data_IF_459675961242
#
_entry.id   IF_459675961242
#
_cell.length_a   1.000
_cell.length_b   1.000
_cell.length_c   1.000
_cell.angle_alpha   90.00
_cell.angle_beta   90.00
_cell.angle_gamma   90.00
#
_symmetry.space_group_name_H-M   'P 1'
#
loop_
_entity.id
_entity.type
_entity.pdbx_description
1 polymer ?
#
# COMPACT_ATOMS: atom_id res chain seq x y z
N UNK A 1 -7.32 -11.14 -8.87
CA UNK A 1 -8.56 -11.42 -7.90
C UNK A 1 -8.91 -12.99 -7.74
N UNK A 2 -9.35 -13.36 -7.01
CA UNK A 2 -9.07 -15.25 -6.36
C UNK A 2 -10.65 -15.50 -7.13
N UNK A 3 -10.56 -16.19 -8.48
CA UNK A 3 -11.54 -16.70 -9.02
C UNK A 3 -12.67 -17.70 -8.06
N UNK A 4 -11.45 -18.39 -7.09
CA UNK A 4 -12.01 -19.87 -6.86
C UNK A 4 -13.48 -19.15 -5.81
N UNK A 5 -13.44 -17.62 -5.06
CA UNK A 5 -14.24 -17.53 -4.38
C UNK A 5 -15.53 -17.58 -5.23
N UNK A 6 -15.56 -16.79 -6.32
CA UNK A 6 -16.45 -16.39 -7.19
C UNK A 6 -17.60 -17.35 -7.60
N UNK A 7 -16.72 -18.89 -7.39
CA UNK A 7 -17.41 -19.97 -8.02
C UNK A 7 -18.22 -20.80 -7.17
N UNK A 8 -18.23 -20.12 -5.96
CA UNK A 8 -19.22 -20.60 -4.63
C UNK A 8 -20.48 -20.02 -4.68
N UNK A 9 -20.27 -18.88 -5.84
CA UNK A 9 -22.35 -18.50 -5.59
C UNK A 9 -23.13 -19.11 -5.79
N UNK A 10 -23.02 -20.16 -6.01
CA UNK A 10 -24.11 -21.35 -6.05
C UNK A 10 -24.70 -22.45 -5.04
N UNK A 11 -23.30 -21.49 -4.20
CA UNK A 11 -23.36 -22.25 -2.90
C UNK A 11 -23.76 -21.77 -1.42
N UNK A 12 -23.75 -20.25 -1.82
CA UNK A 12 -24.23 -18.86 -0.86
C UNK A 12 -25.09 -18.06 -1.35
N UNK A 13 -26.25 -17.93 -0.81
CA UNK A 13 -26.90 -16.78 -1.04
C UNK A 13 -26.47 -15.27 -1.56
N UNK A 14 -25.63 -15.09 -1.05
CA UNK A 14 -25.23 -14.02 -1.36
C UNK A 14 -23.15 -13.66 -1.43
N UNK A 15 -22.47 -13.43 -2.64
CA UNK A 15 -21.02 -13.01 -2.52
C UNK A 15 -21.01 -11.73 -2.43
N UNK A 16 -20.31 -10.72 -1.12
CA UNK A 16 -20.11 -9.18 -1.87
C UNK A 16 -18.83 -9.32 -1.60
N UNK A 17 -18.43 -8.36 -2.67
CA UNK A 17 -16.87 -8.16 -2.30
C UNK A 17 -16.48 -6.64 -2.03
N UNK A 18 -15.81 -6.70 -0.54
CA UNK A 18 -15.21 -4.95 -0.67
C UNK A 18 -14.38 -4.38 -1.17
N UNK A 19 -13.59 -4.86 -1.91
CA UNK A 19 -12.33 -4.25 -2.59
C UNK A 19 -11.36 -3.94 -1.73
N UNK A 20 -9.98 -4.57 -1.62
CA UNK A 20 -8.91 -3.76 -1.21
C UNK A 20 -8.37 -2.57 -1.51
N UNK A 21 -8.35 -1.94 -2.85
CA UNK A 21 -7.94 -1.46 -3.71
C UNK A 21 -8.63 -1.48 -5.01
N UNK A 22 -8.80 0.43 -5.24
CA UNK A 22 -9.55 0.53 -6.34
C UNK A 22 -9.13 1.44 -7.29
N UNK A 23 -8.05 2.06 -6.23
CA UNK A 23 -7.29 3.22 -7.69
C UNK A 23 -6.36 3.24 -8.45
N UNK A 24 -6.42 3.24 -9.36
CA UNK A 24 -6.23 2.92 -11.15
C UNK A 24 -5.25 3.92 -11.63
N UNK A 25 -3.97 3.49 -12.15
CA UNK A 25 -3.44 4.29 -13.22
C UNK A 25 -4.31 4.60 -14.58
N UNK A 26 -4.09 5.63 -15.34
CA UNK A 26 -4.80 5.98 -16.42
C UNK A 26 -4.76 4.49 -17.84
N UNK A 27 -3.39 4.24 -17.88
CA UNK A 27 -3.35 2.90 -18.38
C UNK A 27 -3.91 1.95 -17.27
N UNK A 28 -3.69 1.47 -16.36
CA UNK A 28 -5.23 0.09 -16.01
C UNK A 28 -6.28 0.22 -16.33
N UNK A 29 -6.92 1.37 -16.20
CA UNK A 29 -8.05 1.89 -16.60
C UNK A 29 -8.38 1.31 -18.07
N UNK A 30 -7.81 1.93 -18.90
CA UNK A 30 -7.42 1.35 -20.19
C UNK A 30 -7.29 0.23 -20.50
N UNK A 31 -6.70 -0.78 -19.51
CA UNK A 31 -6.80 -2.21 -19.78
C UNK A 31 -7.78 -2.98 -19.23
N UNK A 32 -7.88 -4.20 -19.47
CA UNK A 32 -8.86 -5.08 -18.45
C UNK A 32 -8.15 -5.93 -17.22
N UNK A 33 -7.77 -5.12 -16.67
CA UNK A 33 -6.84 -5.47 -15.59
C UNK A 33 -7.59 -5.78 -14.21
N UNK A 34 -8.64 -4.80 -13.82
CA UNK A 34 -9.19 -5.23 -12.89
C UNK A 34 -11.30 -5.23 -13.23
N UNK A 35 -11.37 -5.85 -14.35
CA UNK A 35 -12.38 -6.08 -14.85
C UNK A 35 -13.15 -7.14 -14.38
N UNK A 36 -13.89 -7.21 -13.83
CA UNK A 36 -14.80 -8.60 -13.51
C UNK A 36 -15.33 -9.69 -14.56
N UNK A 37 -14.92 -10.52 -14.51
CA UNK A 37 -15.35 -11.93 -15.42
C UNK A 37 -15.96 -12.83 -14.77
N UNK A 38 -16.48 -13.51 -15.94
CA UNK A 38 -17.63 -14.71 -15.22
C UNK A 38 -18.85 -14.83 -14.11
N UNK A 39 -18.09 -15.76 -13.00
CA UNK A 39 -19.18 -15.40 -11.62
C UNK A 39 -18.59 -13.79 -11.03
N UNK A 40 -17.84 -13.98 -11.32
CA UNK A 40 -17.59 -12.16 -10.60
C UNK A 40 -18.55 -11.41 -10.95
N UNK A 41 -19.28 -11.16 -12.17
CA UNK A 41 -20.01 -10.22 -12.27
C UNK A 41 -21.36 -10.33 -12.02
N UNK A 42 -21.69 -11.27 -11.24
CA UNK A 42 -23.22 -12.24 -10.52
C UNK A 42 -23.00 -11.90 -9.08
N UNK A 43 -21.40 -11.30 -8.70
CA UNK A 43 -21.75 -10.95 -7.12
C UNK A 43 -21.68 -9.58 -7.03
N UNK A 44 -21.52 -8.74 -5.89
CA UNK A 44 -21.30 -7.34 -5.65
C UNK A 44 -20.38 -7.03 -5.05
N UNK A 45 -20.06 -6.30 -6.10
CA UNK A 45 -18.61 -5.88 -6.14
C UNK A 45 -18.69 -3.74 -5.08
N UNK A 46 -18.47 -3.82 -3.86
CA UNK A 46 -18.81 -2.42 -3.84
C UNK A 46 -17.45 -1.49 -4.09
N UNK A 47 -18.02 0.22 -4.77
CA UNK A 47 -17.32 0.67 -5.23
C UNK A 47 -17.01 1.81 -4.51
N UNK A 48 -15.63 2.41 -4.43
CA UNK A 48 -15.08 3.34 -3.94
C UNK A 48 -15.86 4.71 -4.23
N UNK A 49 -15.95 4.27 -5.66
CA UNK A 49 -16.66 5.84 -6.33
C UNK A 49 -17.45 5.65 -7.31
N UNK A 50 -18.36 6.97 -8.34
CA UNK A 50 -18.80 6.56 -8.75
C UNK A 50 -17.77 6.13 -10.31
N UNK A 51 -16.64 6.36 -10.34
CA UNK A 51 -15.91 6.05 -11.77
C UNK A 51 -15.57 4.42 -11.46
N UNK A 52 -15.39 4.05 -10.43
CA UNK A 52 -15.13 2.49 -10.63
C UNK A 52 -16.82 2.10 -10.50
N UNK A 53 -17.81 2.35 -10.61
CA UNK A 53 -19.16 1.74 -10.76
C UNK A 53 -19.49 1.98 -12.42
N UNK A 54 -18.82 3.08 -12.65
CA UNK A 54 -19.46 3.57 -14.22
C UNK A 54 -18.46 2.37 -15.46
N UNK A 55 -17.09 1.91 -15.04
CA UNK A 55 -15.74 1.66 -15.36
C UNK A 55 -16.63 0.07 -14.96
N UNK A 56 -16.92 -0.69 -14.31
CA UNK A 56 -17.78 -2.13 -14.14
C UNK A 56 -18.77 -2.40 -14.92
N UNK A 57 -19.19 -1.15 -14.78
CA UNK A 57 -20.53 -1.53 -15.58
C UNK A 57 -20.94 -1.45 -17.40
N UNK A 58 -19.96 -0.58 -17.36
CA UNK A 58 -18.80 -0.61 -19.32
C UNK A 58 -18.41 -1.74 -19.69
N UNK A 59 -17.81 -2.53 -18.54
CA UNK A 59 -17.91 -4.12 -18.43
C UNK A 59 -18.56 -5.16 -18.70
N UNK A 60 -20.20 -4.59 -18.32
CA UNK A 60 -21.00 -5.52 -18.32
C UNK A 60 -21.39 -6.00 -17.38
N UNK A 61 -21.08 -5.21 -16.10
CA UNK A 61 -21.66 -5.39 -14.48
C UNK A 61 -23.10 -4.53 -14.65
N UNK A 62 -24.20 -5.71 -14.01
CA UNK A 62 -25.43 -5.43 -13.43
C UNK A 62 -25.31 -3.81 -12.45
N UNK A 63 -25.64 -2.63 -12.72
CA UNK A 63 -25.72 -1.38 -11.66
C UNK A 63 -26.35 -2.06 -10.36
N UNK A 64 -26.98 -2.79 -10.10
CA UNK A 64 -27.29 -3.61 -8.56
C UNK A 64 -26.29 -4.03 -8.02
N UNK A 65 -25.26 -4.76 -8.68
CA UNK A 65 -23.95 -5.47 -8.33
C UNK A 65 -23.18 -4.37 -7.65
N UNK A 66 -23.40 -2.98 -8.11
CA UNK A 66 -21.75 -2.02 -8.19
C UNK A 66 -22.46 -0.97 -7.20
N UNK A 67 -22.96 -1.21 -6.38
CA UNK A 67 -23.21 0.22 -5.31
C UNK A 67 -21.80 0.38 -4.94
N UNK A 68 -21.92 2.08 -4.87
CA UNK A 68 -21.08 2.83 -4.26
C UNK A 68 -21.06 3.08 -2.71
N UNK A 69 -20.00 2.93 -2.38
CA UNK A 69 -20.19 2.59 -0.44
C UNK A 69 -18.91 3.01 -0.26
N UNK A 70 -18.00 3.97 -0.77
CA UNK A 70 -17.00 4.43 -0.18
C UNK A 70 -15.74 3.44 -0.03
N UNK A 71 -14.46 3.62 0.57
CA UNK A 71 -13.27 2.70 1.14
C UNK A 71 -13.88 2.21 2.09
N UNK A 72 -14.69 1.04 2.56
CA UNK A 72 -14.98 0.51 3.76
C UNK A 72 -13.74 0.49 4.79
N UNK A 73 -12.69 0.20 4.52
CA UNK A 73 -11.50 -0.12 5.16
C UNK A 73 -11.01 1.29 5.60
N UNK A 74 -11.63 2.54 5.13
CA UNK A 74 -10.62 3.99 5.28
C UNK A 74 -11.75 3.89 6.62
N UNK A 75 -12.98 3.70 6.87
CA UNK A 75 -13.90 3.95 7.75
C UNK A 75 -13.30 4.02 8.94
N UNK A 76 -12.42 3.12 9.27
CA UNK A 76 -11.72 3.31 10.88
C UNK A 76 -10.58 4.72 10.86
N UNK A 77 -10.33 5.27 9.95
CA UNK A 77 -9.82 6.81 9.43
C UNK A 77 -10.98 7.96 10.65
N UNK A 78 -11.81 7.60 10.30
CA UNK A 78 -12.74 8.98 10.64
C UNK A 78 -12.66 9.28 12.02
N UNK A 79 -13.16 10.65 12.58
CA UNK A 79 -12.94 11.08 13.56
C UNK A 79 -13.92 10.20 15.08
N UNK A 80 -15.00 9.21 14.48
CA UNK A 80 -15.88 8.59 15.51
C UNK A 80 -14.64 7.39 15.86
N UNK A 81 -13.71 6.72 15.09
CA UNK A 81 -13.06 6.07 15.29
C UNK A 81 -11.73 6.16 16.00
N UNK A 82 -11.37 7.41 16.53
CA UNK A 82 -10.43 8.19 16.52
C UNK A 82 -9.30 7.55 18.00
N UNK A 83 -10.02 7.01 18.94
CA UNK A 83 -9.84 6.21 19.90
C UNK A 83 -9.20 4.51 19.63
N UNK A 84 -9.63 3.98 18.73
CA UNK A 84 -9.23 2.82 17.85
C UNK A 84 -7.52 2.56 17.81
N UNK A 85 -6.70 3.71 17.44
CA UNK A 85 -5.51 3.67 17.14
C UNK A 85 -4.70 3.92 18.18
N UNK A 86 -3.62 3.32 18.57
CA UNK A 86 -2.73 3.84 19.93
C UNK A 86 -2.29 5.49 19.05
N UNK A 87 -1.99 6.45 20.38
CA UNK A 87 -1.24 7.62 20.38
C UNK A 87 0.23 7.29 19.81
N UNK A 88 0.91 8.31 19.12
CA UNK A 88 2.56 8.30 18.71
C UNK A 88 3.00 8.09 20.39
N UNK A 89 2.94 8.37 21.11
CA UNK A 89 3.80 7.94 22.50
C UNK A 89 3.81 6.30 23.42
N UNK A 90 2.39 6.29 23.18
CA UNK A 90 2.31 4.31 23.39
C UNK A 90 3.11 3.76 22.20
N UNK A 91 2.57 3.92 20.71
CA UNK A 91 3.00 3.64 19.74
C UNK A 91 4.84 3.54 19.92
N UNK A 92 5.53 3.88 20.03
CA UNK A 92 6.50 4.44 19.97
C UNK A 92 7.77 3.86 21.06
N UNK A 93 6.82 3.78 22.33
CA UNK A 93 6.97 2.99 23.97
C UNK A 93 7.13 1.79 23.24
N UNK A 94 6.13 1.13 22.50
CA UNK A 94 5.88 -0.11 22.51
C UNK A 94 7.41 -1.25 21.56
N UNK A 95 7.74 -0.15 20.67
CA UNK A 95 9.02 0.29 19.45
C UNK A 95 10.23 0.45 19.49
N UNK A 96 10.32 0.94 21.11
CA UNK A 96 11.63 1.71 21.62
C UNK A 96 12.27 2.26 21.40
N UNK A 97 11.11 3.32 20.41
CA UNK A 97 11.40 4.96 19.82
C UNK A 97 11.20 5.59 20.90
N UNK A 98 12.11 7.11 20.78
CA UNK A 98 11.72 8.38 21.27
C UNK A 98 10.37 9.15 21.16
N UNK A 99 9.80 8.98 21.98
CA UNK A 99 8.36 9.76 21.66
C UNK A 99 8.58 11.62 21.76
N UNK A 100 9.55 11.78 22.08
CA UNK A 100 9.92 13.06 22.04
C UNK A 100 10.52 13.83 20.90
N UNK A 101 11.04 13.04 20.09
CA UNK A 101 11.36 13.29 18.56
C UNK A 101 10.50 12.76 17.77
N UNK A 102 11.05 13.97 16.07
CA UNK A 102 10.30 13.80 15.23
C UNK A 102 10.11 12.23 14.71
N UNK A 103 8.57 11.98 14.00
CA UNK A 103 8.65 10.86 13.92
C UNK A 103 8.02 10.35 12.60
N UNK A 104 9.22 10.88 11.37
CA UNK A 104 8.45 10.68 9.78
C UNK A 104 8.58 9.13 9.17
N UNK A 105 7.16 9.17 8.40
CA UNK A 105 6.73 7.59 8.33
C UNK A 105 7.40 7.70 6.60
N UNK A 106 7.89 6.70 6.67
CA UNK A 106 8.30 6.40 4.51
C UNK A 106 7.60 5.18 4.63
N UNK A 107 6.63 5.53 3.51
CA UNK A 107 5.66 4.12 3.20
C UNK A 107 6.78 3.59 1.55
N UNK A 108 7.32 2.44 1.85
CA UNK A 108 8.01 1.96 0.62
C UNK A 108 6.72 0.99 -0.73
N UNK A 109 7.58 1.04 -2.10
CA UNK A 109 6.65 0.10 -2.45
C UNK A 109 7.49 -0.27 -3.60
N UNK A 110 9.32 -0.99 -2.95
CA UNK A 110 10.32 -1.17 -3.86
C UNK A 110 9.91 -2.67 -4.34
N UNK A 111 8.96 -3.35 -4.53
CA UNK A 111 8.98 -4.41 -4.34
C UNK A 111 9.68 -5.48 -5.79
N UNK A 112 10.29 -4.30 -6.68
CA UNK A 112 10.75 -5.15 -7.71
C UNK A 112 12.56 -4.51 -7.54
N UNK A 113 12.38 -3.99 -6.68
CA UNK A 113 14.36 -3.58 -6.63
C UNK A 113 15.01 -5.09 -6.34
N UNK A 114 14.70 -6.02 -5.21
CA UNK A 114 15.03 -7.11 -4.49
C UNK A 114 15.03 -8.49 -5.72
N UNK A 115 14.27 -7.82 -6.75
CA UNK A 115 13.86 -9.27 -7.78
C UNK A 115 15.42 -9.45 -8.69
N UNK A 116 15.86 -10.38 -8.61
CA UNK A 116 16.85 -10.59 -9.86
C UNK A 116 16.50 -10.51 -11.62
N UNK A 117 17.50 -10.38 -12.02
CA UNK A 117 17.10 -10.13 -13.47
C UNK A 117 16.00 -11.59 -14.19
N UNK A 118 16.76 -12.51 -14.08
CA UNK A 118 16.08 -13.81 -13.82
C UNK A 118 14.73 -13.68 -14.16
N UNK A 119 14.00 -13.21 -12.57
CA UNK A 119 13.10 -13.31 -12.02
C UNK A 119 11.95 -12.34 -12.57
N UNK A 120 12.82 -11.00 -12.95
CA UNK A 120 11.90 -9.82 -13.51
C UNK A 120 11.69 -10.88 -15.03
N UNK A 121 12.61 -11.54 -16.07
CA UNK A 121 12.35 -12.05 -17.28
C UNK A 121 11.34 -12.99 -17.16
N UNK A 122 11.32 -13.79 -16.22
CA UNK A 122 10.33 -14.55 -15.71
C UNK A 122 8.86 -14.18 -15.62
N UNK A 123 8.80 -13.02 -14.87
CA UNK A 123 7.64 -12.31 -14.38
C UNK A 123 7.17 -11.43 -15.70
N UNK A 124 7.93 -10.97 -16.45
CA UNK A 124 7.67 -10.23 -18.16
C UNK A 124 7.03 -11.41 -18.86
N UNK A 125 8.03 -12.84 -19.05
CA UNK A 125 6.98 -13.34 -19.73
C UNK A 125 5.71 -14.01 -19.02
N UNK A 126 5.72 -14.15 -18.18
CA UNK A 126 4.11 -14.71 -17.88
C UNK A 126 3.10 -13.40 -17.89
N UNK A 127 3.31 -12.34 -17.72
CA UNK A 127 2.53 -10.75 -17.72
C UNK A 127 2.53 -10.44 -19.03
N UNK A 128 3.23 -10.98 -20.05
CA UNK A 128 3.07 -10.43 -21.32
C UNK A 128 3.63 -8.67 -21.33
N UNK A 129 4.53 -8.66 -20.51
CA UNK A 129 5.06 -6.90 -20.29
C UNK A 129 6.09 -7.10 -20.30
N UNK A 130 7.24 -6.32 -20.79
CA UNK A 130 8.40 -6.10 -20.10
C UNK A 130 8.65 -4.44 -18.73
N UNK A 131 8.67 -5.56 -18.01
CA UNK A 131 9.35 -4.97 -16.49
C UNK A 131 10.43 -4.21 -16.19
N UNK A 132 11.40 -5.02 -17.06
CA UNK A 132 13.22 -4.70 -16.75
C UNK A 132 13.49 -3.27 -16.54
N UNK A 133 12.91 -2.38 -17.14
CA UNK A 133 12.68 -0.73 -17.08
C UNK A 133 12.28 -0.23 -15.68
N UNK A 134 10.81 -1.03 -15.04
CA UNK A 134 10.68 -0.71 -13.73
C UNK A 134 11.46 -1.26 -12.80
N UNK A 135 11.88 -2.43 -12.95
CA UNK A 135 12.62 -3.27 -11.99
C UNK A 135 13.88 -1.94 -11.53
N UNK A 136 14.98 -1.91 -12.85
CA UNK A 136 15.87 -0.96 -12.51
C UNK A 136 15.61 0.21 -11.82
N UNK A 137 14.46 1.10 -12.31
CA UNK A 137 14.11 2.19 -11.93
C UNK A 137 13.75 1.90 -10.09
N UNK A 138 13.17 1.27 -9.84
CA UNK A 138 12.92 0.61 -8.25
C UNK A 138 14.19 0.59 -7.62
N UNK A 139 15.46 0.10 -8.32
CA UNK A 139 16.60 -0.27 -7.93
C UNK A 139 17.70 0.99 -7.29
N UNK A 140 17.84 1.65 -8.69
CA UNK A 140 18.02 3.09 -8.35
C UNK A 140 16.85 3.71 -7.48
N UNK A 141 16.19 3.70 -7.45
CA UNK A 141 15.53 4.94 -6.67
C UNK A 141 15.33 4.23 -4.92
N UNK A 142 15.76 3.16 -4.91
CA UNK A 142 15.47 2.35 -3.47
C UNK A 142 17.04 2.76 -3.08
N UNK A 143 18.33 2.78 -3.87
CA UNK A 143 19.42 3.24 -3.55
C UNK A 143 19.81 4.65 -2.94
N UNK A 144 19.19 5.38 -4.24
CA UNK A 144 19.37 7.39 -4.16
C UNK A 144 18.82 7.28 -2.35
N UNK A 145 17.31 6.95 -2.20
CA UNK A 145 16.38 7.39 -1.08
C UNK A 145 17.56 6.60 0.42
N UNK A 146 17.97 5.36 0.24
CA UNK A 146 19.09 4.80 1.48
C UNK A 146 19.86 5.70 1.53
N UNK A 147 20.42 5.69 0.37
CA UNK A 147 21.67 6.80 0.64
C UNK A 147 21.50 8.58 1.28
N UNK A 148 20.10 8.95 1.17
CA UNK A 148 20.02 9.68 1.13
C UNK A 148 19.26 9.89 3.13
N UNK A 149 18.47 8.81 3.15
CA UNK A 149 18.31 8.59 4.59
C UNK A 149 19.39 8.28 5.19
N UNK A 150 20.82 7.62 4.98
CA UNK A 150 21.69 7.78 5.84
C UNK A 150 22.86 8.80 6.16
N UNK A 151 22.86 9.73 5.21
CA UNK A 151 22.98 11.59 5.20
C UNK A 151 22.09 12.12 6.61
N UNK A 152 20.93 12.13 5.78
CA UNK A 152 20.11 12.81 6.41
C UNK A 152 19.81 12.53 8.29
N UNK A 153 19.68 11.32 8.69
CA UNK A 153 19.34 10.64 9.92
C UNK A 153 21.09 10.90 10.60
N UNK A 154 22.23 11.15 9.77
CA UNK A 154 23.67 11.44 10.53
C UNK A 154 23.80 12.71 11.07
N UNK A 155 22.63 13.41 10.12
CA UNK A 155 22.81 15.31 10.50
C UNK A 155 21.86 15.57 11.16
N UNK A 156 20.78 14.65 11.75
CA UNK A 156 19.20 14.64 12.59
C UNK A 156 19.36 13.36 13.37
N UNK A 157 19.81 13.57 14.68
CA UNK A 157 19.86 12.85 15.36
C UNK A 157 18.58 13.46 16.35
N UNK A 158 17.59 14.07 16.25
CA UNK A 158 15.83 14.14 16.39
C UNK A 158 15.23 13.89 15.80
N UNK A 159 15.33 12.71 14.81
CA UNK A 159 14.67 12.32 14.05
C UNK A 159 14.59 10.70 14.27
N UNK A 160 13.42 9.92 14.69
CA UNK A 160 13.06 8.53 14.49
C UNK A 160 12.50 7.81 13.25
N UNK A 161 13.38 7.88 11.90
CA UNK A 161 12.64 7.36 10.62
C UNK A 161 12.23 5.77 10.86
N UNK A 162 10.95 5.89 10.79
CA UNK A 162 9.39 4.96 10.40
C UNK A 162 9.54 4.14 9.15
N UNK A 163 10.73 3.30 8.66
CA UNK A 163 10.46 2.64 6.91
C UNK A 163 9.43 1.39 7.20
N UNK A 164 8.15 1.61 6.69
CA UNK A 164 7.02 0.80 6.45
C UNK A 164 7.58 -0.03 4.78
N UNK A 165 7.88 -1.40 4.94
CA UNK A 165 8.17 -2.00 3.96
C UNK A 165 6.76 -2.59 3.30
N UNK A 166 6.79 -2.40 2.05
CA UNK A 166 5.68 -3.14 1.42
C UNK A 166 5.23 -4.71 1.40
N UNK A 167 4.50 -5.43 2.06
CA UNK A 167 4.70 -6.79 2.09
C UNK A 167 5.05 -7.53 1.19
N UNK A 168 5.27 -7.23 -0.33
CA UNK A 168 5.91 -7.84 -0.93
C UNK A 168 7.67 -7.52 -1.32
N UNK A 169 7.75 -6.73 -0.62
CA UNK A 169 9.69 -6.38 -0.27
C UNK A 169 9.87 -7.41 0.20
N UNK A 170 11.19 -8.17 -0.10
CA UNK A 170 11.90 -9.48 0.46
C UNK A 170 13.07 -8.60 1.31
N UNK A 171 13.83 -9.12 2.01
CA UNK A 171 14.09 -8.66 2.59
C UNK A 171 15.70 -8.37 2.07
N UNK A 172 15.86 -7.10 2.36
CA UNK A 172 16.91 -6.43 1.64
C UNK A 172 18.31 -5.59 2.17
N UNK A 173 19.13 -6.36 1.73
CA UNK A 173 20.52 -6.73 2.59
C UNK A 173 21.20 -5.07 3.09
N UNK A 174 20.99 -4.08 2.30
CA UNK A 174 20.96 -2.72 2.21
C UNK A 174 20.33 -1.27 3.59
N UNK A 175 18.67 -2.30 3.28
CA UNK A 175 17.76 -1.93 5.01
C UNK A 175 18.09 -2.21 6.17
N UNK A 176 19.02 -3.50 6.38
CA UNK A 176 19.29 -4.18 7.66
C UNK A 176 20.85 -3.22 7.56
N UNK A 177 21.61 -3.28 6.74
CA UNK A 177 22.87 -2.49 6.61
C UNK A 177 22.79 -1.10 7.14
N UNK A 178 21.65 -0.15 6.94
CA UNK A 178 21.31 0.99 7.03
C UNK A 178 20.80 0.87 8.90
N UNK A 179 19.84 0.34 9.30
CA UNK A 179 19.36 0.24 10.29
C UNK A 179 20.30 -0.15 11.56
N UNK A 180 21.13 -1.40 11.57
CA UNK A 180 22.70 -1.40 11.96
C UNK A 180 23.51 -0.11 12.13
N UNK A 181 23.51 0.71 10.87
CA UNK A 181 24.67 1.83 11.31
C UNK A 181 23.55 2.90 11.80
N UNK A 182 22.46 3.55 11.38
CA UNK A 182 22.03 4.50 11.99
C UNK A 182 20.77 3.41 12.98
N UNK A 183 20.73 4.67 14.36
CA UNK A 183 19.84 3.48 15.35
C UNK A 183 18.62 4.32 15.23
N UNK A 184 18.62 5.28 14.87
CA UNK A 184 17.23 6.24 14.37
C UNK A 184 16.78 6.46 13.21
N UNK A 185 17.00 4.58 12.67
CA UNK A 185 16.48 4.23 11.59
C UNK A 185 15.54 3.26 11.86
N UNK A 186 14.41 2.72 11.80
CA UNK A 186 13.56 1.95 11.97
C UNK A 186 12.77 0.96 11.10
N UNK A 187 13.12 -0.36 10.62
CA UNK A 187 12.52 -1.06 9.70
C UNK A 187 11.34 -1.79 10.01
N UNK A 188 9.65 -1.15 10.64
CA UNK A 188 9.33 -1.97 11.18
C UNK A 188 7.93 -2.13 10.01
N UNK A 189 7.46 -3.67 10.69
CA UNK A 189 6.64 -4.62 9.29
C UNK A 189 4.80 -4.26 10.49
N UNK A 190 5.60 -4.11 12.02
CA UNK A 190 4.43 -4.58 12.82
C UNK A 190 3.17 -3.71 12.69
N UNK A 191 1.99 -4.25 13.39
CA UNK A 191 0.85 -3.12 13.42
C UNK A 191 0.36 -2.73 11.58
N UNK A 192 -0.62 -1.85 11.71
CA UNK A 192 -0.68 -1.23 10.05
C UNK A 192 -0.55 -0.09 9.94
N UNK A 193 -0.44 -0.10 8.22
CA UNK A 193 -0.18 1.09 7.53
C UNK A 193 -1.11 2.15 8.51
N UNK A 194 -1.75 2.10 8.92
CA UNK A 194 -2.80 3.16 8.88
C UNK A 194 -2.50 3.64 10.40
N UNK A 195 -1.96 2.62 11.67
CA UNK A 195 -1.85 2.74 12.72
C UNK A 195 -0.28 4.23 12.47
N UNK A 196 0.44 4.02 11.83
CA UNK A 196 1.79 4.37 11.73
C UNK A 196 1.36 5.88 10.85
N UNK A 197 0.76 5.83 10.04
CA UNK A 197 0.00 7.37 9.21
C UNK A 197 -0.87 7.84 10.62
N UNK A 198 -1.29 7.80 11.17
CA UNK A 198 -1.89 8.48 12.29
C UNK A 198 -1.01 9.05 12.88
N UNK A 199 0.04 8.15 13.62
CA UNK A 199 1.11 8.35 14.96
C UNK A 199 2.04 9.46 14.38
N UNK A 200 2.42 9.21 12.87
CA UNK A 200 3.57 10.23 11.95
C UNK A 200 3.23 11.78 12.11
N UNK A 201 4.63 12.45 12.22
CA UNK A 201 4.51 13.84 12.29
C UNK A 201 4.35 14.43 10.83
N UNK A 202 5.02 13.44 10.16
CA UNK A 202 5.19 13.13 8.72
C UNK A 202 5.20 12.46 7.85
N UNK A 203 4.55 12.41 6.29
CA UNK A 203 4.69 11.18 5.35
C UNK A 203 5.56 11.53 4.71
N UNK A 204 6.17 10.69 3.62
CA UNK A 204 6.66 10.35 2.33
C UNK A 204 6.13 9.04 1.78
N UNK A 205 5.69 8.60 0.64
CA UNK A 205 5.26 7.48 -0.13
C UNK A 205 6.13 7.50 -1.09
N UNK A 206 6.50 6.36 -1.56
CA UNK A 206 6.89 5.56 -2.84
C UNK A 206 6.15 5.06 -3.24
N UNK A 207 5.56 5.08 -4.39
CA UNK A 207 4.46 4.81 -5.41
C UNK A 207 3.39 3.72 -4.62
N UNK A 208 2.70 4.33 -3.40
CA UNK A 208 1.48 3.12 -2.44
C UNK A 208 0.53 3.84 -2.98
N UNK A 209 -0.58 3.12 -3.10
CA UNK A 209 -1.94 3.30 -3.03
C UNK A 209 -2.02 4.01 -1.28
N UNK A 210 -1.38 3.89 -0.89
CA UNK A 210 -1.33 4.73 0.88
C UNK A 210 -1.55 5.70 0.74
N UNK A 211 -1.49 6.42 -0.32
CA UNK A 211 -1.70 7.87 -0.30
C UNK A 211 -3.08 8.26 0.15
N UNK A 212 -3.94 7.25 -0.06
CA UNK A 212 -5.35 7.23 0.19
C UNK A 212 -5.89 7.38 1.61
N UNK A 213 -4.96 6.64 2.18
CA UNK A 213 -4.99 6.35 3.35
C UNK A 213 -4.98 6.96 4.24
N UNK A 214 -3.44 8.09 3.93
CA UNK A 214 -2.74 9.68 4.41
C UNK A 214 -3.78 10.53 4.16
N UNK A 215 -4.52 10.65 2.89
CA UNK A 215 -5.38 11.87 2.72
C UNK A 215 -6.59 11.61 3.97
N UNK A 216 -7.32 10.34 3.72
CA UNK A 216 -7.98 9.78 4.89
C UNK A 216 -8.17 10.27 6.32
N UNK A 217 -6.78 10.11 6.23
CA UNK A 217 -6.17 10.37 7.81
C UNK A 217 -6.17 12.00 8.03
N UNK A 218 -6.94 13.06 7.13
CA UNK A 218 -6.42 14.27 7.37
C UNK A 218 -5.04 14.76 7.42
N UNK A 219 -3.97 13.65 6.46
CA UNK A 219 -2.43 14.38 6.54
C UNK A 219 -2.22 14.64 5.42
N UNK A 220 -0.97 14.75 4.56
CA UNK A 220 -0.69 15.17 3.98
C UNK A 220 0.72 14.26 3.47
N UNK A 221 1.28 14.93 2.02
CA UNK A 221 2.66 13.64 2.23
C UNK A 221 2.96 14.40 1.02
#
# INVERSE_FOLDING_TARGET
>A
INSHVYNNIGRCNKIVNLHWEQMLSDTQEEGDWFNMNGNAKRCVQTCWGQRTAQRLQAHGMDAKNTPVTGAVMMDFLRPEFKGYFKDKETLCKEFGLDPAKQLPLYISSFGYASMTDQEVAELSKMAGTDFSGFARTNRVSMEKTLAWFDRYLGDHPEVELVYRRHPSEWKCKALDELAAKRPNFHVIFADSVKQWIVAADSISIWMSTAVAEVYMAGKSC
#
